data_IF_747931130699
#
_entry.id   IF_747931130699
#
_cell.length_a   1.000
_cell.length_b   1.000
_cell.length_c   1.000
_cell.angle_alpha   90.00
_cell.angle_beta   90.00
_cell.angle_gamma   90.00
#
_symmetry.space_group_name_H-M   'P 1'
#
loop_
_entity.id
_entity.type
_entity.pdbx_description
1 polymer ?
#
# COMPACT_ATOMS: atom_id res chain seq x y z
N UNK A 1 -20.39 -37.28 48.44
CA UNK A 1 -21.23 -36.10 47.38
C UNK A 1 -20.57 -34.69 47.45
N UNK A 2 -19.29 -34.49 47.73
CA UNK A 2 -19.01 -32.72 48.20
C UNK A 2 -17.59 -32.42 47.43
N UNK A 3 -16.76 -33.64 47.06
CA UNK A 3 -15.48 -33.71 46.23
C UNK A 3 -15.26 -33.34 44.76
N UNK A 4 -16.16 -33.84 44.23
CA UNK A 4 -16.46 -33.79 42.79
C UNK A 4 -16.80 -32.25 42.07
N UNK A 5 -17.04 -31.58 43.16
CA UNK A 5 -17.80 -29.72 42.67
C UNK A 5 -16.52 -29.17 43.10
N UNK A 6 -15.27 -29.43 43.14
CA UNK A 6 -14.02 -28.40 43.63
C UNK A 6 -12.97 -28.66 42.62
N UNK A 7 -13.31 -29.74 41.70
CA UNK A 7 -12.58 -30.16 40.25
C UNK A 7 -13.60 -29.27 38.98
N UNK A 8 -14.28 -29.63 39.31
CA UNK A 8 -14.83 -28.62 37.90
C UNK A 8 -14.98 -27.35 38.31
N UNK A 9 -14.81 -26.39 39.13
CA UNK A 9 -14.25 -24.90 39.18
C UNK A 9 -13.29 -24.89 38.93
N UNK A 10 -11.89 -25.58 39.21
CA UNK A 10 -10.47 -25.29 38.98
C UNK A 10 -10.43 -25.60 37.51
N UNK A 11 -11.20 -26.43 36.59
CA UNK A 11 -11.32 -26.32 34.87
C UNK A 11 -11.65 -25.29 34.45
N UNK A 12 -12.51 -24.78 34.90
CA UNK A 12 -13.60 -23.54 34.96
C UNK A 12 -12.26 -22.31 34.87
N UNK A 13 -11.41 -22.16 35.89
CA UNK A 13 -10.69 -21.06 35.94
C UNK A 13 -9.17 -21.04 35.08
N UNK A 14 -9.31 -22.54 34.79
CA UNK A 14 -8.11 -22.77 33.65
C UNK A 14 -7.94 -22.86 32.17
N UNK A 15 -9.79 -22.58 31.80
CA UNK A 15 -9.99 -22.29 30.63
C UNK A 15 -10.01 -20.32 30.32
N UNK A 16 -10.18 -19.56 30.92
CA UNK A 16 -10.65 -18.94 30.72
C UNK A 16 -9.02 -17.90 30.58
N UNK A 17 -7.70 -18.88 31.58
CA UNK A 17 -6.33 -18.11 31.44
C UNK A 17 -6.16 -18.94 30.01
N UNK A 18 -6.38 -19.57 29.06
CA UNK A 18 -6.03 -19.78 27.87
C UNK A 18 -6.17 -19.01 26.15
N UNK A 19 -7.19 -18.25 26.91
CA UNK A 19 -7.85 -17.35 25.56
C UNK A 19 -6.81 -15.97 25.24
N UNK A 20 -6.11 -15.89 25.90
CA UNK A 20 -5.40 -14.61 25.90
C UNK A 20 -3.88 -14.75 25.36
N UNK A 21 -4.25 -16.10 24.10
CA UNK A 21 -3.11 -16.00 22.93
C UNK A 21 -3.01 -14.66 22.31
N UNK A 22 -2.03 -13.50 22.25
CA UNK A 22 -1.82 -12.52 21.84
C UNK A 22 -2.25 -12.10 20.47
N UNK A 23 -3.17 -10.82 19.74
CA UNK A 23 -3.29 -10.60 18.68
C UNK A 23 -2.02 -10.36 17.56
N UNK A 24 -0.86 -10.48 18.04
CA UNK A 24 -0.17 -9.41 17.63
C UNK A 24 0.46 -10.59 15.92
N UNK A 25 0.03 -11.38 15.76
CA UNK A 25 0.67 -12.46 14.52
C UNK A 25 0.16 -11.58 13.08
N UNK A 26 -1.36 -10.70 13.54
CA UNK A 26 -1.74 -10.32 12.49
C UNK A 26 -0.90 -8.69 11.71
N UNK A 27 -0.30 -8.21 12.74
CA UNK A 27 0.13 -6.86 12.38
C UNK A 27 0.93 -6.73 10.85
N UNK A 28 2.04 -8.01 11.36
CA UNK A 28 3.42 -7.75 10.36
C UNK A 28 2.55 -7.77 8.78
N UNK A 29 1.93 -8.62 8.80
CA UNK A 29 1.21 -8.94 7.34
C UNK A 29 0.95 -7.81 6.60
N UNK A 30 -0.27 -7.23 7.21
CA UNK A 30 -0.91 -5.81 7.04
C UNK A 30 -0.22 -4.90 6.71
N UNK A 31 0.96 -4.48 7.09
CA UNK A 31 2.03 -3.71 7.06
C UNK A 31 3.39 -3.78 5.68
N UNK A 32 3.01 -4.97 5.54
CA UNK A 32 3.83 -5.24 4.32
C UNK A 32 3.40 -5.18 3.05
N UNK A 33 1.48 -5.13 3.02
CA UNK A 33 0.81 -5.20 2.30
C UNK A 33 0.76 -3.73 1.69
N UNK A 34 0.39 -3.00 3.13
CA UNK A 34 0.39 -1.70 2.95
C UNK A 34 1.85 -0.93 2.67
N UNK A 35 3.13 -1.31 3.07
CA UNK A 35 4.69 -0.86 2.21
C UNK A 35 4.45 -1.18 0.84
N UNK A 36 4.29 -1.89 0.50
CA UNK A 36 4.37 -2.61 -0.88
C UNK A 36 3.15 -1.36 -1.56
N UNK A 37 1.73 -1.64 -1.13
CA UNK A 37 1.15 -0.41 -2.05
C UNK A 37 1.77 0.78 -1.65
N UNK A 38 2.33 1.30 -0.95
CA UNK A 38 2.76 2.59 -0.74
C UNK A 38 3.93 2.77 -1.99
N UNK A 39 4.76 1.76 -1.85
CA UNK A 39 6.14 1.87 -2.90
C UNK A 39 5.64 2.00 -4.26
N UNK A 40 4.22 1.25 -4.44
CA UNK A 40 3.32 1.49 -5.60
C UNK A 40 3.06 2.34 -6.37
N UNK A 41 2.50 3.17 -5.45
CA UNK A 41 1.58 4.42 -5.84
C UNK A 41 2.86 5.48 -5.72
N UNK A 42 4.14 5.36 -5.36
CA UNK A 42 5.17 6.35 -5.17
C UNK A 42 5.54 6.68 -6.69
N UNK A 43 5.94 5.20 -7.16
CA UNK A 43 6.99 4.89 -8.23
C UNK A 43 5.39 4.71 -9.33
N UNK A 44 4.17 5.11 -9.23
CA UNK A 44 3.19 5.40 -10.51
C UNK A 44 2.82 7.22 -9.86
N UNK A 45 3.63 7.85 -9.12
CA UNK A 45 3.84 9.33 -8.78
C UNK A 45 4.86 9.50 -9.67
N UNK A 46 5.85 8.92 -9.85
CA UNK A 46 6.76 9.24 -10.31
C UNK A 46 7.07 9.29 -11.96
N UNK A 47 6.69 8.26 -12.26
CA UNK A 47 5.95 8.06 -13.41
C UNK A 47 5.11 8.93 -14.13
N UNK A 48 4.23 9.31 -13.01
CA UNK A 48 3.44 10.27 -13.83
C UNK A 48 4.27 11.81 -13.75
N UNK A 49 4.44 12.21 -12.95
CA UNK A 49 5.60 13.33 -13.17
C UNK A 49 6.47 13.37 -14.40
N UNK A 50 7.23 12.21 -14.73
CA UNK A 50 7.94 11.92 -15.97
C UNK A 50 7.01 12.15 -17.26
N UNK A 51 6.06 11.52 -17.37
CA UNK A 51 4.89 11.55 -18.16
C UNK A 51 4.65 12.87 -18.64
N UNK A 52 4.37 13.59 -17.61
CA UNK A 52 3.93 14.87 -17.85
C UNK A 52 4.64 15.92 -18.13
N UNK A 53 6.13 15.49 -17.78
CA UNK A 53 7.50 16.28 -18.61
C UNK A 53 7.36 16.27 -20.16
N UNK A 54 6.85 14.79 -20.81
CA UNK A 54 7.16 14.16 -22.30
C UNK A 54 5.69 14.83 -23.00
N UNK A 55 5.22 15.00 -22.21
CA UNK A 55 3.71 15.70 -22.98
C UNK A 55 3.59 17.46 -22.89
N UNK A 56 4.44 17.81 -21.82
CA UNK A 56 3.89 19.26 -21.75
C UNK A 56 5.32 19.90 -22.93
N UNK A 57 6.05 19.06 -23.69
CA UNK A 57 6.20 19.50 -24.73
C UNK A 57 5.39 19.35 -26.05
N UNK A 58 4.50 18.96 -25.94
CA UNK A 58 3.64 18.67 -27.41
C UNK A 58 2.76 20.36 -27.21
N UNK A 59 3.24 21.12 -27.67
CA UNK A 59 2.39 22.35 -27.63
C UNK A 59 1.28 21.95 -28.49
N UNK A 60 0.25 22.48 -27.82
CA UNK A 60 -1.53 22.23 -28.24
C UNK A 60 -1.78 22.91 -29.20
N UNK A 61 -1.10 24.31 -29.61
CA UNK A 61 -1.35 25.49 -30.49
C UNK A 61 -1.61 25.22 -31.59
N UNK A 62 -2.55 24.18 -32.14
CA UNK A 62 -3.05 24.23 -33.15
C UNK A 62 -4.75 24.61 -33.80
N UNK A 63 -5.61 24.69 -34.71
CA UNK A 63 -6.60 24.62 -34.59
C UNK A 63 -7.71 24.34 -33.51
N UNK A 64 -6.79 22.88 -33.90
CA UNK A 64 -7.87 21.95 -32.72
C UNK A 64 -7.42 21.72 -31.23
N UNK A 65 -6.68 22.15 -30.80
CA UNK A 65 -5.63 22.67 -29.10
C UNK A 65 -6.86 23.24 -28.29
N UNK A 66 -7.31 21.79 -27.62
CA UNK A 66 -7.70 22.17 -26.11
C UNK A 66 -7.44 23.08 -25.04
N UNK A 67 -7.95 23.85 -24.92
CA UNK A 67 -7.38 24.23 -23.90
C UNK A 67 -7.32 23.82 -22.27
N UNK A 68 -7.32 24.77 -21.24
CA UNK A 68 -7.47 24.04 -19.95
C UNK A 68 -8.22 22.78 -19.69
N UNK A 69 -9.41 22.41 -20.28
CA UNK A 69 -10.55 21.61 -20.01
C UNK A 69 -9.78 20.10 -20.91
N UNK A 70 -8.99 20.26 -21.96
CA UNK A 70 -8.25 19.45 -22.39
C UNK A 70 -6.97 19.00 -21.86
N UNK A 71 -6.53 19.93 -21.23
CA UNK A 71 -5.15 19.79 -20.20
C UNK A 71 -5.40 19.31 -19.22
N UNK A 72 -6.42 19.35 -18.70
CA UNK A 72 -7.02 18.38 -17.82
C UNK A 72 -7.59 16.85 -17.51
N UNK A 73 -8.16 16.67 -19.05
CA UNK A 73 -7.95 15.23 -19.32
C UNK A 73 -7.25 14.55 -19.83
N UNK A 74 -5.98 15.50 -20.29
CA UNK A 74 -5.27 14.95 -20.56
C UNK A 74 -3.91 14.33 -19.20
N UNK A 75 -4.12 15.10 -18.22
CA UNK A 75 -3.62 14.65 -16.92
C UNK A 75 -4.21 13.51 -16.29
N UNK A 76 -5.36 13.27 -16.33
CA UNK A 76 -6.07 12.07 -15.85
C UNK A 76 -5.12 11.22 -16.61
N UNK A 77 -5.35 11.29 -18.17
CA UNK A 77 -5.30 9.88 -18.92
C UNK A 77 -3.82 9.77 -18.79
N UNK A 78 -2.41 10.42 -18.24
CA UNK A 78 -1.65 10.39 -18.30
C UNK A 78 -1.50 9.68 -16.38
N UNK A 79 -2.25 10.37 -15.91
CA UNK A 79 -1.94 9.48 -14.20
C UNK A 79 -2.20 7.57 -14.58
N UNK A 80 -3.25 7.23 -15.07
CA UNK A 80 -3.81 6.33 -15.64
C UNK A 80 -2.94 5.55 -16.36
N UNK A 81 -2.39 6.08 -17.36
CA UNK A 81 -1.37 5.58 -18.06
C UNK A 81 0.12 5.06 -17.14
N UNK A 82 0.18 5.89 -16.08
CA UNK A 82 1.15 5.70 -15.28
C UNK A 82 1.00 4.79 -14.62
N UNK A 83 -0.19 4.39 -13.47
CA UNK A 83 -0.56 3.57 -12.80
C UNK A 83 -0.47 2.07 -13.47
N UNK A 84 -1.21 1.96 -15.08
CA UNK A 84 -0.74 0.49 -15.67
C UNK A 84 0.28 0.05 -16.10
N UNK A 85 1.50 1.37 -16.78
CA UNK A 85 2.66 1.17 -16.56
C UNK A 85 3.80 0.15 -15.30
N UNK A 86 3.25 0.52 -14.33
CA UNK A 86 3.63 0.34 -12.82
C UNK A 86 2.96 -1.35 -12.71
N UNK A 87 1.99 -1.67 -12.82
CA UNK A 87 1.49 -2.69 -12.52
C UNK A 87 1.89 -4.07 -13.78
N UNK A 88 2.38 -3.52 -14.99
CA UNK A 88 2.67 -4.09 -16.21
C UNK A 88 4.25 -4.42 -16.23
N UNK A 89 4.96 -3.46 -15.19
CA UNK A 89 7.23 -4.00 -15.34
C UNK A 89 7.23 -2.45 -14.81
N UNK A 90 7.01 -1.36 -15.11
CA UNK A 90 7.41 -0.26 -14.32
C UNK A 90 8.91 0.21 -14.76
N UNK A 91 9.65 0.97 -13.78
CA UNK A 91 10.87 1.04 -13.42
C UNK A 91 11.60 0.41 -12.78
N UNK A 92 10.72 -0.75 -11.98
CA UNK A 92 11.48 -1.45 -10.76
C UNK A 92 11.88 -0.65 -9.61
N UNK A 93 10.86 0.53 -9.48
CA UNK A 93 11.60 1.31 -8.07
C UNK A 93 10.43 1.03 -6.90
N UNK A 94 9.88 0.40 -7.17
CA UNK A 94 8.56 -0.22 -6.31
C UNK A 94 9.83 -1.31 -5.23
N UNK A 95 10.44 -2.01 -5.60
CA UNK A 95 10.98 -3.33 -4.88
C UNK A 95 12.38 -2.58 -4.24
N UNK A 96 12.53 -1.60 -4.54
CA UNK A 96 13.94 -0.60 -3.84
C UNK A 96 13.17 0.12 -2.46
N UNK A 97 12.05 0.64 -2.74
CA UNK A 97 11.38 1.43 -2.30
C UNK A 97 10.39 0.59 -0.68
N UNK A 98 9.97 -0.68 -1.34
CA UNK A 98 9.61 -1.18 -0.40
C UNK A 98 10.55 -1.79 0.43
N UNK A 99 11.68 -2.39 0.23
CA UNK A 99 13.00 -2.42 1.11
C UNK A 99 13.57 -1.20 2.01
N UNK A 100 13.24 -0.50 1.49
CA UNK A 100 13.89 1.03 2.36
C UNK A 100 12.44 1.16 3.44
N UNK A 101 10.61 1.35 2.97
CA UNK A 101 9.83 1.39 4.13
C UNK A 101 10.51 0.53 5.17
N UNK A 102 10.24 -0.75 4.71
CA UNK A 102 10.38 -2.32 5.89
C UNK A 102 11.49 -1.50 6.70
N UNK A 103 12.93 -1.17 6.29
CA UNK A 103 13.68 -0.75 6.98
C UNK A 103 13.74 0.30 8.19
N UNK A 104 12.94 1.19 7.55
CA UNK A 104 12.68 2.46 8.43
C UNK A 104 11.47 1.90 9.82
N UNK A 105 10.56 0.93 9.08
CA UNK A 105 9.60 0.60 10.13
C UNK A 105 10.50 -0.21 11.16
N UNK A 106 11.47 -1.06 10.95
CA UNK A 106 12.07 -2.00 11.98
C UNK A 106 12.83 -0.99 12.54
N UNK A 107 13.81 -0.33 11.90
CA UNK A 107 14.03 1.04 12.79
C UNK A 107 13.25 1.54 14.41
N UNK A 108 12.19 1.97 13.64
CA UNK A 108 11.27 2.66 14.40
C UNK A 108 10.27 1.44 15.46
N UNK A 109 10.54 0.50 15.10
CA UNK A 109 10.02 -0.91 16.43
C UNK A 109 10.71 -0.53 17.67
#
# INVERSE_FOLDING_TARGET
>A
MQIDALMATASLAQQTAQSVKSPLTNSSNFDKESALQAATAFEAQVLSILNQSMFAGIETDGYFGGGHGEEMFRSMLVEEYSSEMVKTGGLGLTDTIYRQILEMQEANS
#
